data_IF_971114080106
#
_entry.id   IF_971114080106
#
_cell.length_a   1.000
_cell.length_b   1.000
_cell.length_c   1.000
_cell.angle_alpha   90.00
_cell.angle_beta   90.00
_cell.angle_gamma   90.00
#
_symmetry.space_group_name_H-M   'P 1'
#
loop_
_entity.id
_entity.type
_entity.pdbx_description
1 polymer ?
#
# COMPACT_ATOMS: atom_id res chain seq x y z
N UNK A 1 11.40 14.60 -7.70
CA UNK A 1 11.22 13.69 -6.24
C UNK A 1 12.18 14.20 -5.40
N UNK A 2 11.78 15.03 -4.04
CA UNK A 2 12.70 15.18 -2.69
C UNK A 2 12.88 13.78 -2.20
N UNK A 3 12.64 12.94 -2.33
CA UNK A 3 13.15 11.57 -1.60
C UNK A 3 13.45 10.73 -2.52
N UNK A 4 14.34 10.36 -2.77
CA UNK A 4 14.23 8.76 -3.87
C UNK A 4 15.77 8.23 -3.39
N UNK A 5 15.35 6.85 -2.87
CA UNK A 5 16.43 6.17 -2.16
C UNK A 5 17.45 5.97 -3.59
N UNK A 6 18.82 6.55 -3.23
CA UNK A 6 19.70 6.56 -3.52
C UNK A 6 20.50 5.16 -4.17
N UNK A 7 20.33 4.37 -2.97
CA UNK A 7 20.53 2.48 -3.17
C UNK A 7 19.34 1.65 -2.77
N UNK A 8 19.16 0.56 -3.17
CA UNK A 8 18.32 -0.32 -2.88
C UNK A 8 18.56 -0.71 -1.33
N UNK A 9 17.54 -0.49 -0.53
CA UNK A 9 17.53 -0.87 0.64
C UNK A 9 17.58 -2.99 1.22
N UNK A 10 19.14 -3.08 2.00
CA UNK A 10 19.45 -4.40 1.36
C UNK A 10 19.24 -4.78 3.08
N UNK A 11 18.75 -5.80 3.02
CA UNK A 11 18.24 -6.52 4.79
C UNK A 11 17.19 -5.64 5.27
N UNK A 12 17.07 -5.90 6.46
CA UNK A 12 15.79 -5.70 7.42
C UNK A 12 16.41 -3.84 8.05
N UNK A 13 17.76 -3.77 8.21
CA UNK A 13 18.66 -2.36 8.43
C UNK A 13 17.91 -1.73 7.59
N UNK A 14 18.84 -2.18 6.55
CA UNK A 14 17.97 -1.16 4.99
C UNK A 14 16.72 -0.48 5.43
N UNK A 15 15.78 -1.59 4.94
CA UNK A 15 14.69 -1.49 4.95
C UNK A 15 14.25 -0.55 6.39
N UNK A 16 14.76 -0.40 7.58
CA UNK A 16 14.20 0.12 8.66
C UNK A 16 14.68 2.06 8.45
N UNK A 17 15.85 1.81 7.87
CA UNK A 17 16.40 3.04 7.89
C UNK A 17 15.59 3.88 6.28
N UNK A 18 14.82 3.41 5.96
CA UNK A 18 14.43 3.95 4.51
C UNK A 18 12.84 3.61 4.82
N UNK A 19 12.20 3.12 5.85
CA UNK A 19 11.12 3.44 6.02
C UNK A 19 11.20 4.66 7.40
N UNK A 20 12.20 4.76 8.03
CA UNK A 20 12.63 6.00 9.10
C UNK A 20 13.02 7.42 7.80
N UNK A 21 13.25 7.45 7.26
CA UNK A 21 13.72 8.49 6.17
C UNK A 21 12.34 8.88 5.29
N UNK A 22 11.45 8.20 5.15
CA UNK A 22 10.34 8.31 4.38
C UNK A 22 9.71 9.08 5.35
N UNK A 23 9.43 8.45 6.68
CA UNK A 23 8.79 9.09 7.57
C UNK A 23 9.00 10.30 8.02
N UNK A 24 10.39 10.70 8.15
CA UNK A 24 11.04 12.13 7.98
C UNK A 24 10.61 13.03 7.21
N UNK A 25 10.41 12.50 5.64
CA UNK A 25 9.86 13.14 4.69
C UNK A 25 8.76 13.40 4.96
N UNK A 26 7.93 12.33 4.89
CA UNK A 26 6.40 12.51 4.74
C UNK A 26 6.06 13.65 5.98
N UNK A 27 6.87 13.75 7.24
CA UNK A 27 6.44 14.86 8.34
C UNK A 27 6.44 15.78 8.22
N UNK A 28 7.70 15.73 6.68
CA UNK A 28 8.32 17.70 6.92
C UNK A 28 7.29 18.42 5.40
N UNK A 29 6.90 17.36 4.63
CA UNK A 29 5.86 17.77 3.20
C UNK A 29 4.95 17.98 4.02
N UNK A 30 4.40 17.54 5.08
CA UNK A 30 3.00 17.92 5.61
C UNK A 30 1.71 17.08 4.33
N UNK A 31 1.57 15.91 3.94
CA UNK A 31 0.85 15.68 2.65
C UNK A 31 -0.69 15.25 3.67
N UNK A 32 -1.52 15.75 2.95
CA UNK A 32 -3.13 15.55 3.21
C UNK A 32 -3.70 13.75 3.05
N UNK A 33 -3.05 13.63 2.45
CA UNK A 33 -3.15 12.16 1.73
C UNK A 33 -1.71 11.41 1.65
N UNK A 34 -1.49 9.86 1.50
CA UNK A 34 -0.51 9.21 1.20
C UNK A 34 -1.29 7.76 0.60
N UNK A 35 -0.54 7.79 -0.82
CA UNK A 35 -1.28 6.39 -1.44
C UNK A 35 -0.41 5.87 -1.65
N UNK A 36 -0.01 4.44 -1.50
CA UNK A 36 1.24 3.35 -1.37
C UNK A 36 0.19 2.40 -2.32
N UNK A 37 1.55 1.95 -3.43
CA UNK A 37 0.94 0.82 -4.56
C UNK A 37 2.73 -0.14 -3.82
N UNK A 38 1.81 -1.38 -4.38
CA UNK A 38 2.81 -2.65 -4.60
C UNK A 38 2.98 -3.44 -2.26
N UNK A 39 3.27 -4.57 -2.63
CA UNK A 39 3.05 -5.24 -1.50
C UNK A 39 3.82 -4.71 -0.25
N UNK A 40 5.09 -4.09 -1.00
CA UNK A 40 6.26 -3.56 -0.09
C UNK A 40 5.97 -2.38 0.14
N UNK A 41 5.79 -1.62 -0.77
CA UNK A 41 5.21 -0.18 -0.45
C UNK A 41 3.75 0.14 -0.16
N UNK A 42 3.29 -0.77 0.16
CA UNK A 42 1.80 -0.79 1.13
C UNK A 42 2.07 -0.75 2.59
N UNK A 43 3.12 -2.11 2.53
CA UNK A 43 3.75 -1.97 4.45
C UNK A 43 4.23 -0.42 4.54
N UNK A 44 5.59 -0.68 3.92
CA UNK A 44 6.58 0.19 4.38
C UNK A 44 5.98 1.57 4.27
N UNK A 45 5.17 2.12 3.40
CA UNK A 45 4.61 3.12 2.90
C UNK A 45 3.41 3.15 3.89
N UNK A 46 2.80 2.55 4.64
CA UNK A 46 1.72 3.04 5.52
C UNK A 46 2.30 2.89 6.86
N UNK A 47 3.47 2.45 7.10
CA UNK A 47 3.94 2.55 8.19
C UNK A 47 4.51 3.61 8.46
N UNK A 48 5.12 4.30 7.37
CA UNK A 48 6.02 5.91 7.23
C UNK A 48 4.95 6.60 7.14
N UNK A 49 3.96 6.65 6.76
CA UNK A 49 2.66 7.70 6.57
C UNK A 49 2.23 7.29 8.14
N UNK A 50 2.21 6.53 8.52
CA UNK A 50 1.54 6.10 10.04
C UNK A 50 2.33 7.00 10.87
N UNK A 51 3.89 6.90 11.08
CA UNK A 51 4.70 7.44 11.62
C UNK A 51 4.99 9.22 11.63
N UNK A 52 4.48 9.59 10.29
CA UNK A 52 4.74 10.67 9.98
C UNK A 52 2.99 11.41 10.71
N UNK A 53 2.21 10.73 11.13
CA UNK A 53 0.76 11.63 11.48
C UNK A 53 0.11 11.74 10.55
N UNK A 54 -0.28 10.92 8.81
CA UNK A 54 -0.53 11.24 8.29
C UNK A 54 -1.98 10.64 8.28
N UNK A 55 -3.31 11.08 8.14
CA UNK A 55 -4.43 11.21 8.41
C UNK A 55 -5.39 10.50 7.03
N UNK A 56 -4.72 10.70 6.19
CA UNK A 56 -5.47 9.64 4.91
C UNK A 56 -4.17 9.02 4.41
N UNK A 57 -4.70 7.63 4.23
CA UNK A 57 -3.67 6.72 4.49
C UNK A 57 -4.60 5.44 3.26
N UNK A 58 -4.31 5.58 1.95
CA UNK A 58 -4.70 4.20 0.66
C UNK A 58 -3.62 3.65 0.47
N UNK A 59 -4.20 1.92 0.56
CA UNK A 59 -3.31 1.23 0.14
C UNK A 59 -3.78 0.97 -1.51
N UNK A 60 -3.36 0.17 -2.33
CA UNK A 60 -3.57 -0.19 -3.55
C UNK A 60 -3.40 -2.14 -3.93
N UNK A 61 -4.01 -2.40 -4.16
CA UNK A 61 -3.56 -4.19 -4.42
C UNK A 61 -3.75 -4.36 -6.27
N UNK A 62 -3.01 -4.49 -6.30
CA UNK A 62 -2.95 -5.15 -8.07
C UNK A 62 -2.73 -6.34 -8.38
N UNK A 63 -3.17 -7.50 -7.32
CA UNK A 63 -2.40 -8.83 -7.28
C UNK A 63 -3.06 -9.50 -5.87
N UNK A 64 -3.20 -10.55 -6.55
CA UNK A 64 -3.62 -11.74 -5.31
C UNK A 64 -2.95 -11.56 -4.14
N UNK A 65 -3.42 -11.98 -2.72
CA UNK A 65 -2.40 -12.48 -1.82
C UNK A 65 -1.93 -13.76 -2.00
N UNK A 66 -0.42 -13.86 -1.57
CA UNK A 66 0.30 -15.37 -1.45
C UNK A 66 -0.09 -16.17 -0.06
N UNK A 67 0.63 -17.45 0.22
CA UNK A 67 -0.37 -18.15 1.01
C UNK A 67 1.15 -18.57 1.51
N UNK A 68 2.35 -18.73 0.98
CA UNK A 68 3.82 -18.94 1.16
C UNK A 68 5.17 -18.35 0.75
N UNK A 69 6.05 -18.69 1.74
CA UNK A 69 7.59 -17.90 1.47
C UNK A 69 7.32 -16.30 2.03
N UNK A 70 8.40 -15.67 1.38
CA UNK A 70 8.58 -14.01 1.73
C UNK A 70 6.53 -13.39 1.46
N UNK A 71 6.56 -13.41 0.66
CA UNK A 71 5.17 -12.87 -0.27
C UNK A 71 3.77 -13.19 0.35
N UNK A 72 4.03 -14.37 1.48
CA UNK A 72 3.32 -15.00 1.65
C UNK A 72 2.54 -14.38 3.89
N UNK A 73 4.39 -13.74 4.02
CA UNK A 73 4.48 -13.08 5.17
C UNK A 73 3.86 -11.93 4.85
N UNK A 74 4.21 -10.85 3.88
CA UNK A 74 3.52 -9.90 3.65
C UNK A 74 2.05 -9.61 3.53
N UNK A 75 1.74 -11.13 3.01
CA UNK A 75 0.36 -10.70 2.68
C UNK A 75 -0.48 -11.01 4.15
N UNK A 76 0.30 -11.58 5.02
CA UNK A 76 -0.02 -11.89 6.61
C UNK A 76 -0.34 -10.36 7.24
N UNK A 77 0.86 -9.77 6.58
CA UNK A 77 1.29 -8.18 7.61
C UNK A 77 -0.03 -7.32 7.33
N UNK A 78 0.11 -7.22 5.76
CA UNK A 78 -1.18 -6.07 4.92
C UNK A 78 -2.32 -6.54 5.30
N UNK A 79 -2.93 -8.03 5.53
CA UNK A 79 -3.84 -8.43 6.04
C UNK A 79 -3.93 -7.81 7.67
N UNK A 80 -3.32 -7.60 8.46
CA UNK A 80 -3.24 -7.45 10.15
C UNK A 80 -3.48 -5.90 9.91
N UNK A 81 -2.69 -5.03 9.05
CA UNK A 81 -2.59 -3.85 8.87
C UNK A 81 -4.04 -3.50 8.57
N UNK A 82 -4.49 -3.70 7.58
CA UNK A 82 -5.82 -3.67 6.83
C UNK A 82 -7.47 -3.90 8.03
N UNK A 83 -6.97 -5.34 8.71
CA UNK A 83 -7.79 -4.93 10.02
C UNK A 83 -7.65 -4.28 10.97
N UNK A 84 -6.83 -3.84 11.47
CA UNK A 84 -6.17 -3.03 12.00
C UNK A 84 -6.95 -1.25 12.24
N UNK A 85 -6.97 -1.35 10.76
CA UNK A 85 -7.21 0.36 9.91
C UNK A 85 -5.98 1.37 9.89
N UNK A 86 -4.97 0.45 9.82
CA UNK A 86 -3.55 1.47 8.97
C UNK A 86 -3.76 2.22 8.04
N UNK A 87 -4.81 1.70 7.50
CA UNK A 87 -5.44 2.57 6.10
C UNK A 87 -6.45 2.70 6.00
N UNK A 88 -6.96 4.05 5.67
CA UNK A 88 -8.60 4.40 5.48
C UNK A 88 -9.42 3.38 4.41
N UNK A 89 -8.23 3.01 2.87
CA UNK A 89 -9.23 2.38 1.77
C UNK A 89 -8.22 1.50 1.47
N UNK A 90 -8.27 0.47 0.62
CA UNK A 90 -7.40 -0.46 -0.13
C UNK A 90 -8.27 -0.55 -1.15
N UNK A 91 -7.81 0.46 -2.77
CA UNK A 91 -8.14 0.07 -3.72
C UNK A 91 -7.46 -0.96 -4.53
N UNK A 92 -8.75 -1.98 -5.24
CA UNK A 92 -8.48 -3.07 -6.27
C UNK A 92 -8.77 -2.69 -7.85
N UNK A 93 -7.76 -2.83 -8.55
CA UNK A 93 -8.16 -2.53 -9.98
C UNK A 93 -8.92 -3.72 -10.93
N UNK A 94 -9.49 -4.12 -10.09
CA UNK A 94 -10.78 -5.15 -11.44
C UNK A 94 -11.56 -6.11 -10.03
N UNK A 95 -12.94 -6.56 -10.44
CA UNK A 95 -13.60 -7.89 -9.67
C UNK A 95 -12.77 -8.78 -9.74
N UNK A 96 -12.10 -8.97 -9.97
CA UNK A 96 -10.81 -10.40 -10.00
C UNK A 96 -10.39 -10.54 -8.84
N UNK A 97 -9.50 -9.46 -9.24
CA UNK A 97 -8.58 -8.82 -7.81
C UNK A 97 -9.65 -8.75 -6.65
N UNK A 98 -10.40 -8.11 -6.42
CA UNK A 98 -11.42 -7.93 -5.37
C UNK A 98 -11.78 -9.50 -5.11
N UNK A 99 -11.98 -10.47 -5.85
CA UNK A 99 -12.53 -11.68 -5.34
C UNK A 99 -11.41 -12.86 -4.88
N UNK A 100 -10.30 -12.29 -5.19
CA UNK A 100 -9.12 -12.87 -4.42
C UNK A 100 -8.53 -12.73 -2.35
N UNK A 101 -9.84 -11.53 -2.00
CA UNK A 101 -9.94 -11.30 -0.78
C UNK A 101 -11.15 -12.06 -0.44
N UNK A 102 -11.98 -12.77 -0.88
CA UNK A 102 -13.39 -13.00 0.06
C UNK A 102 -13.24 -13.95 1.20
N UNK A 103 -12.18 -14.50 1.24
CA UNK A 103 -11.79 -15.19 2.23
C UNK A 103 -11.09 -14.11 3.66
N UNK A 104 -10.96 -13.21 3.80
CA UNK A 104 -10.54 -11.94 4.59
C UNK A 104 -11.60 -11.57 5.05
N UNK A 105 -11.09 -11.45 6.42
CA UNK A 105 -12.23 -10.63 7.53
C UNK A 105 -13.07 -9.80 7.05
N UNK A 106 -14.08 -9.64 7.58
CA UNK A 106 -14.73 -8.30 6.76
C UNK A 106 -14.52 -7.28 7.58
N UNK A 107 -14.17 -6.94 8.80
CA UNK A 107 -12.83 -5.76 8.57
C UNK A 107 -11.99 -4.88 7.91
N UNK A 108 -10.94 -6.13 7.02
CA UNK A 108 -10.43 -5.77 6.19
C UNK A 108 -11.44 -5.62 5.10
N UNK A 109 -12.12 -6.58 4.60
CA UNK A 109 -13.44 -6.28 3.50
C UNK A 109 -13.51 -4.81 3.03
N UNK A 110 -14.36 -4.49 4.28
CA UNK A 110 -15.02 -3.15 4.68
C UNK A 110 -14.14 -2.02 3.96
N UNK A 111 -12.74 -1.61 3.94
CA UNK A 111 -11.96 -1.15 3.45
C UNK A 111 -11.64 -1.17 1.79
N UNK A 112 -12.23 -2.16 1.50
CA UNK A 112 -11.25 -2.48 -0.15
C UNK A 112 -12.63 -1.47 -0.78
N UNK A 113 -11.89 -0.67 -1.83
CA UNK A 113 -12.87 -0.33 -2.99
C UNK A 113 -12.43 -0.66 -4.49
N UNK A 114 -12.91 -1.19 -5.36
CA UNK A 114 -12.72 -1.42 -6.55
C UNK A 114 -13.20 -0.11 -7.93
N UNK A 115 -11.91 0.37 -7.85
CA UNK A 115 -11.88 1.18 -9.36
C UNK A 115 -11.09 0.71 -10.58
N UNK A 116 -11.88 -0.11 -11.64
CA UNK A 116 -11.24 -0.68 -12.64
C UNK A 116 -10.34 0.27 -12.84
N UNK A 117 -9.36 -0.74 -13.71
CA UNK A 117 -8.08 0.11 -14.48
C UNK A 117 -8.47 1.04 -15.75
N UNK A 118 -8.72 2.09 -16.00
CA UNK A 118 -8.47 3.22 -17.33
C UNK A 118 -7.65 2.37 -18.21
N UNK A 119 -8.05 2.15 -19.20
CA UNK A 119 -7.70 2.12 -21.03
C UNK A 119 -8.18 3.41 -21.47
N UNK A 120 -6.80 3.89 -22.40
CA UNK A 120 -7.21 4.57 -23.32
C UNK A 120 -8.10 4.13 -24.09
N UNK A 121 -9.49 5.39 -24.84
CA UNK A 121 -10.16 4.72 -25.50
C UNK A 121 -9.73 4.57 -26.55
N UNK A 122 -9.57 3.63 -28.03
CA UNK A 122 -9.50 4.15 -29.30
C UNK A 122 -9.43 4.99 -29.55
N UNK A 123 -8.44 6.36 -30.02
CA UNK A 123 -9.03 7.44 -31.13
C UNK A 123 -9.14 8.92 -30.01
N UNK A 124 -8.91 8.90 -28.93
CA UNK A 124 -9.13 10.09 -27.78
C UNK A 124 -7.26 10.55 -27.86
N UNK A 125 -6.75 11.48 -28.07
CA UNK A 125 -5.50 12.03 -27.98
C UNK A 125 -5.50 12.98 -26.83
N UNK A 126 -4.63 12.44 -25.71
CA UNK A 126 -4.64 13.63 -24.44
C UNK A 126 -3.93 14.48 -24.79
#
# INVERSE_FOLDING_TARGET
ADFILTECPRGLPGQIRATIGLARYLRAARPDAVITYQHYGNIFGTIGARLAGVRHIVANQSGAPHSSGVMGLLSRIDKLMGMAGLYQANVVNSGWTEAQFDRYPQSYRRRMRRIDHGVPVPGEEF
#
